data_IF_509249433853
#
_entry.id   IF_509249433853
#
_cell.length_a   1.000
_cell.length_b   1.000
_cell.length_c   1.000
_cell.angle_alpha   90.00
_cell.angle_beta   90.00
_cell.angle_gamma   90.00
#
_symmetry.space_group_name_H-M   'P 1'
#
loop_
_entity.id
_entity.type
_entity.pdbx_description
1 polymer ?
#
# COMPACT_ATOMS: atom_id res chain seq x y z
N UNK A 1 -7.10 -15.57 2.81
CA UNK A 1 -6.03 -16.34 1.71
C UNK A 1 -4.65 -17.10 1.89
N UNK A 2 -4.50 -17.85 1.39
CA UNK A 2 -2.89 -18.35 2.02
C UNK A 2 -1.74 -17.40 1.14
N UNK A 3 -0.69 -18.02 2.10
CA UNK A 3 0.65 -16.69 1.93
C UNK A 3 1.15 -16.56 0.72
N UNK A 4 1.14 -17.56 -0.42
CA UNK A 4 1.09 -17.68 -1.76
C UNK A 4 0.67 -17.14 -2.58
N UNK A 5 -0.77 -16.74 -1.86
CA UNK A 5 -1.45 -16.28 -2.74
C UNK A 5 -1.29 -14.99 -2.54
N UNK A 6 -1.45 -14.53 -1.61
CA UNK A 6 -0.95 -12.84 -1.18
C UNK A 6 -0.02 -12.42 -1.71
N UNK A 7 1.13 -13.38 -1.81
CA UNK A 7 2.46 -13.26 -2.22
C UNK A 7 2.22 -12.43 -3.80
N UNK A 8 1.45 -13.28 -4.89
CA UNK A 8 1.49 -13.28 -5.97
C UNK A 8 0.56 -12.09 -6.60
N UNK A 9 -0.55 -11.88 -5.39
CA UNK A 9 -1.03 -10.87 -5.53
C UNK A 9 -0.20 -9.56 -5.40
N UNK A 10 0.43 -9.28 -4.32
CA UNK A 10 1.19 -8.43 -3.53
C UNK A 10 2.42 -8.08 -4.82
N UNK A 11 2.75 -8.77 -5.38
CA UNK A 11 3.47 -8.65 -6.48
C UNK A 11 2.69 -7.99 -8.02
N UNK A 12 1.65 -8.68 -8.42
CA UNK A 12 0.97 -7.91 -9.11
C UNK A 12 1.00 -6.73 -9.04
N UNK A 13 0.38 -6.32 -7.71
CA UNK A 13 -0.11 -5.16 -7.36
C UNK A 13 0.90 -3.64 -7.73
N UNK A 14 2.39 -4.14 -6.90
CA UNK A 14 3.61 -3.83 -7.03
C UNK A 14 4.13 -3.46 -8.58
N UNK A 15 3.44 -4.29 -9.39
CA UNK A 15 3.66 -4.45 -10.66
C UNK A 15 3.34 -3.15 -11.65
N UNK A 16 1.98 -3.55 -11.13
CA UNK A 16 0.59 -2.54 -11.87
C UNK A 16 1.23 -0.56 -11.13
N UNK A 17 1.80 -0.68 -9.94
CA UNK A 17 1.76 0.73 -9.60
C UNK A 17 3.05 1.07 -10.09
N UNK A 18 4.35 0.13 -10.20
CA UNK A 18 5.26 0.70 -11.14
C UNK A 18 5.31 0.85 -12.44
N UNK A 19 4.15 0.15 -13.54
CA UNK A 19 3.47 -0.02 -14.62
C UNK A 19 3.02 1.23 -14.94
N UNK A 20 2.29 1.65 -14.10
CA UNK A 20 0.91 2.86 -13.77
C UNK A 20 -0.20 2.41 -14.94
N UNK A 21 0.01 1.21 -14.25
CA UNK A 21 -1.48 0.30 -15.37
C UNK A 21 -2.86 0.98 -14.23
N UNK A 22 -2.93 1.24 -12.94
CA UNK A 22 -3.93 1.51 -12.19
C UNK A 22 -4.54 2.69 -12.65
N UNK A 23 -6.08 2.16 -13.10
CA UNK A 23 -6.89 3.17 -13.72
C UNK A 23 -6.85 4.09 -12.44
N UNK A 24 -6.31 5.62 -12.76
CA UNK A 24 -6.80 6.78 -11.81
C UNK A 24 -7.89 7.06 -10.87
N UNK A 25 -8.98 6.78 -11.90
CA UNK A 25 -10.06 6.37 -11.02
C UNK A 25 -10.53 5.35 -10.09
N UNK A 26 -10.32 4.59 -10.16
CA UNK A 26 -10.03 3.44 -9.42
C UNK A 26 -9.69 4.38 -7.67
N UNK A 27 -8.37 4.46 -7.90
CA UNK A 27 -7.54 5.28 -6.98
C UNK A 27 -8.23 6.08 -6.36
N UNK A 28 -8.21 7.07 -7.34
CA UNK A 28 -9.27 8.07 -6.26
C UNK A 28 -10.55 7.88 -5.66
N UNK A 29 -11.19 7.02 -5.97
CA UNK A 29 -12.43 6.44 -5.86
C UNK A 29 -11.70 5.72 -4.44
N UNK A 30 -11.13 4.86 -4.20
CA UNK A 30 -10.36 4.54 -2.94
C UNK A 30 -9.69 5.45 -1.50
N UNK A 31 -9.55 5.99 -2.41
CA UNK A 31 -8.87 7.33 -1.29
C UNK A 31 -9.93 7.88 -0.89
N UNK A 32 -10.94 8.70 -1.89
CA UNK A 32 -11.90 9.62 -1.24
C UNK A 32 -12.71 8.80 0.07
N UNK A 33 -13.08 7.23 -0.33
CA UNK A 33 -13.98 6.62 0.67
C UNK A 33 -13.29 6.22 1.62
N UNK A 34 -11.86 6.41 1.99
CA UNK A 34 -11.19 6.41 3.09
C UNK A 34 -10.60 7.89 3.75
N UNK A 35 -10.58 8.62 2.95
CA UNK A 35 -10.07 10.58 3.65
C UNK A 35 -10.32 11.60 2.21
N UNK A 36 -10.89 12.09 2.37
CA UNK A 36 -11.62 13.25 1.23
C UNK A 36 -10.61 14.42 1.11
N UNK A 37 -10.21 14.71 0.35
CA UNK A 37 -8.58 15.86 0.53
C UNK A 37 -9.33 16.73 -0.98
N UNK A 38 -9.07 17.99 -0.81
CA UNK A 38 -9.19 19.05 -2.38
C UNK A 38 -8.18 18.39 -3.10
N UNK A 39 -8.32 19.02 -4.26
CA UNK A 39 -7.75 18.59 -5.47
C UNK A 39 -7.08 16.67 -5.59
N UNK A 40 -7.87 15.73 -5.17
CA UNK A 40 -7.56 14.30 -5.03
C UNK A 40 -6.94 13.66 -6.40
N UNK A 41 -7.44 14.34 -7.90
CA UNK A 41 -7.36 13.74 -9.01
C UNK A 41 -5.65 14.25 -8.95
N UNK A 42 -5.40 14.84 -8.55
CA UNK A 42 -4.07 15.29 -9.30
C UNK A 42 -2.80 14.79 -7.67
N UNK A 43 -3.59 14.96 -6.82
CA UNK A 43 -2.80 13.89 -5.73
C UNK A 43 -2.78 12.82 -6.21
N UNK A 44 -3.11 11.76 -6.68
CA UNK A 44 -3.05 11.08 -6.95
C UNK A 44 -2.37 10.58 -8.18
N UNK A 45 -2.14 11.80 -9.14
CA UNK A 45 -1.18 11.38 -10.27
C UNK A 45 -0.18 11.87 -9.81
N UNK A 46 -0.01 12.38 -8.69
CA UNK A 46 1.40 12.91 -8.37
C UNK A 46 1.69 11.49 -7.48
N UNK A 47 1.07 10.89 -6.63
CA UNK A 47 1.23 9.72 -6.16
C UNK A 47 1.70 8.49 -7.18
N UNK A 48 1.34 8.15 -8.18
CA UNK A 48 1.90 7.14 -8.99
C UNK A 48 2.84 7.36 -9.58
N UNK A 49 3.25 8.91 -9.70
CA UNK A 49 4.73 9.15 -10.88
C UNK A 49 5.69 8.91 -9.59
N UNK A 50 5.40 9.37 -8.21
CA UNK A 50 6.49 9.14 -7.28
C UNK A 50 6.69 7.98 -6.59
N UNK A 51 5.78 7.01 -6.92
CA UNK A 51 5.69 5.01 -6.48
C UNK A 51 7.30 4.36 -6.31
N UNK A 52 7.77 4.01 -5.14
CA UNK A 52 6.62 3.95 -4.36
C UNK A 52 6.48 5.38 -2.92
N UNK A 53 7.66 6.06 -3.47
CA UNK A 53 7.61 7.42 -2.18
C UNK A 53 6.62 8.01 -1.85
N UNK A 54 5.59 7.97 -0.48
CA UNK A 54 4.63 8.92 -0.51
C UNK A 54 3.61 7.97 -0.79
N UNK A 55 3.20 6.83 -1.26
CA UNK A 55 2.70 6.16 -1.45
C UNK A 55 1.85 4.94 -0.57
N UNK A 56 2.17 5.16 0.66
CA UNK A 56 1.55 3.88 1.15
C UNK A 56 0.47 3.85 1.36
N UNK A 57 0.16 4.64 1.55
CA UNK A 57 -1.73 5.20 1.82
C UNK A 57 -2.08 4.33 0.72
N UNK A 58 -2.36 4.76 -0.13
CA UNK A 58 -3.12 4.55 -1.81
C UNK A 58 -2.84 3.05 -1.80
N UNK A 59 -1.33 2.75 -2.04
CA UNK A 59 -0.84 1.39 -2.12
C UNK A 59 -1.61 0.74 -1.14
N UNK A 60 -1.92 0.58 -0.15
CA UNK A 60 -2.45 -0.37 0.97
C UNK A 60 -3.68 -0.44 0.56
N UNK A 61 -4.34 1.02 0.29
CA UNK A 61 -6.27 0.59 -0.56
C UNK A 61 -6.55 -0.16 -1.38
N UNK A 62 -5.48 0.39 -2.79
CA UNK A 62 -5.57 -0.96 -3.47
C UNK A 62 -5.59 -2.14 -3.38
N UNK A 63 -4.58 -2.70 -2.60
CA UNK A 63 -4.21 -3.83 -2.54
C UNK A 63 -4.91 -4.53 -1.57
N UNK A 64 -5.93 -3.88 -0.79
CA UNK A 64 -7.14 -3.90 0.41
C UNK A 64 -8.06 -4.61 -0.71
N UNK A 65 -8.46 -3.77 -2.11
CA UNK A 65 -9.37 -4.00 -3.24
C UNK A 65 -9.21 -4.89 -3.76
N UNK A 66 -8.02 -5.35 -4.32
CA UNK A 66 -7.64 -6.57 -4.68
C UNK A 66 -7.96 -7.41 -3.89
N UNK A 67 -7.21 -7.76 -2.70
CA UNK A 67 -7.36 -8.59 -1.57
C UNK A 67 -8.86 -9.33 -1.44
N UNK A 68 -9.62 -8.26 -1.22
CA UNK A 68 -10.79 -8.22 -0.73
C UNK A 68 -10.61 -8.27 0.86
N UNK A 69 -10.01 -8.23 1.68
CA UNK A 69 -9.65 -8.38 2.91
C UNK A 69 -8.65 -8.01 3.37
N UNK A 70 -8.29 -7.90 4.99
CA UNK A 70 -7.63 -7.06 6.17
C UNK A 70 -7.81 -5.72 6.30
N UNK A 71 -7.29 -5.30 6.93
CA UNK A 71 -7.34 -3.59 7.80
C UNK A 71 -6.15 -2.85 7.58
N UNK A 72 -7.01 -1.38 7.33
CA UNK A 72 -5.63 -0.42 6.88
C UNK A 72 -4.89 0.31 8.39
N UNK A 73 -3.95 0.24 8.51
CA UNK A 73 -3.45 0.33 9.96
C UNK A 73 -2.24 1.21 9.44
N UNK A 74 -2.12 2.51 10.15
CA UNK A 74 -1.07 3.51 10.58
C UNK A 74 0.29 2.93 11.59
N UNK A 75 1.36 2.34 11.16
CA UNK A 75 2.14 1.86 11.99
C UNK A 75 3.58 3.17 11.48
N UNK A 76 4.90 3.26 12.43
CA UNK A 76 5.71 3.58 12.40
C UNK A 76 7.13 2.53 11.23
N UNK A 77 7.56 2.69 10.29
CA UNK A 77 8.74 2.25 9.76
C UNK A 77 10.02 2.92 9.93
N UNK A 78 11.19 2.32 10.36
CA UNK A 78 12.44 3.04 10.63
C UNK A 78 12.23 4.86 11.55
N UNK A 79 11.13 5.17 12.11
CA UNK A 79 10.76 5.68 12.87
C UNK A 79 10.03 6.77 12.03
N UNK A 80 9.71 6.28 10.67
CA UNK A 80 8.61 7.46 10.04
C UNK A 80 7.04 6.80 9.76
N UNK A 81 6.15 7.73 9.68
CA UNK A 81 4.63 7.23 10.42
C UNK A 81 4.61 6.38 8.06
N UNK A 82 3.65 5.24 8.70
CA UNK A 82 3.68 4.22 7.47
C UNK A 82 2.41 3.75 7.68
N UNK A 83 1.79 3.47 6.65
CA UNK A 83 0.52 2.96 6.20
C UNK A 83 0.47 1.71 5.31
N UNK A 84 0.09 0.61 5.99
CA UNK A 84 0.02 -0.80 5.64
C UNK A 84 -1.31 -1.52 5.78
N UNK A 85 -1.63 -2.76 4.93
CA UNK A 85 -2.42 -3.82 5.14
C UNK A 85 -1.98 -4.75 6.43
N UNK A 86 -2.98 -5.10 6.78
CA UNK A 86 -2.60 -5.74 8.08
C UNK A 86 -3.74 -6.78 7.95
N UNK A 87 -3.69 -8.42 7.15
CA UNK A 87 -4.44 -9.19 7.21
C UNK A 87 -3.83 -10.32 8.57
N UNK A 88 -4.88 -10.95 9.52
CA UNK A 88 -4.61 -11.52 10.73
C UNK A 88 -3.10 -10.87 11.63
N UNK A 89 -2.37 -11.25 11.85
CA UNK A 89 -1.53 -11.27 12.19
C UNK A 89 0.06 -10.52 11.43
N UNK A 90 -0.27 -10.58 9.92
CA UNK A 90 0.26 -10.33 9.34
C UNK A 90 0.18 -8.98 7.78
N UNK A 91 1.43 -7.93 8.49
CA UNK A 91 1.74 -6.98 7.57
C UNK A 91 2.18 -7.23 6.00
N UNK A 92 0.96 -6.51 4.86
CA UNK A 92 1.15 -6.76 3.41
C UNK A 92 1.75 -5.39 2.93
N UNK A 93 3.12 -4.90 2.80
CA UNK A 93 3.73 -3.84 2.11
C UNK A 93 4.61 -3.51 0.88
N UNK A 94 4.06 -3.19 0.18
CA UNK A 94 4.51 -2.67 -1.45
C UNK A 94 5.21 -1.74 -1.16
N UNK A 95 5.68 -1.01 -0.20
CA UNK A 95 6.29 0.20 -0.79
C UNK A 95 7.32 0.68 0.64
N UNK A 96 7.53 -0.64 1.20
CA UNK A 96 8.60 -0.14 2.31
C UNK A 96 10.19 -0.07 1.83
N UNK A 97 9.99 -0.56 0.25
CA UNK A 97 11.41 0.41 0.33
C UNK A 97 11.72 1.89 -0.17
N UNK A 98 10.76 2.38 -0.19
CA UNK A 98 10.88 3.56 -0.20
C UNK A 98 11.40 4.44 1.39
N UNK A 99 11.67 3.31 2.33
CA UNK A 99 13.03 3.71 3.49
C UNK A 99 13.85 2.69 3.50
N UNK A 100 14.60 2.41 2.57
CA UNK A 100 15.09 1.03 2.23
C UNK A 100 14.67 -0.52 3.00
N UNK A 101 13.71 -0.94 2.74
CA UNK A 101 12.85 -2.10 2.89
C UNK A 101 12.69 -3.41 1.66
N UNK A 102 12.44 -4.03 1.64
CA UNK A 102 11.88 -5.06 0.41
C UNK A 102 10.80 -4.50 0.16
N UNK A 103 11.06 -4.58 -1.61
CA UNK A 103 9.91 -3.92 -2.56
C UNK A 103 8.46 -4.80 -1.81
N UNK A 104 8.81 -5.87 -1.22
CA UNK A 104 7.41 -6.77 -0.78
C UNK A 104 7.74 -7.23 0.92
N UNK A 105 6.99 -7.06 1.79
CA UNK A 105 7.60 -7.46 2.94
C UNK A 105 5.69 -8.08 3.10
N UNK A 106 6.03 -9.66 3.76
CA UNK A 106 4.79 -10.08 4.33
C UNK A 106 5.45 -10.61 5.23
N UNK A 107 4.84 -10.45 6.28
CA UNK A 107 5.16 -11.16 7.81
C UNK A 107 4.68 -10.00 9.15
N UNK A 108 5.18 -10.84 10.20
CA UNK A 108 4.07 -10.19 11.05
C UNK A 108 4.72 -8.84 11.67
N UNK A 109 3.95 -7.87 12.26
CA UNK A 109 4.58 -6.34 12.77
C UNK A 109 5.36 -6.89 13.81
N UNK A 110 6.83 -6.69 13.46
CA UNK A 110 8.39 -6.76 13.76
C UNK A 110 9.26 -5.22 13.38
N UNK A 111 10.34 -5.15 14.31
CA UNK A 111 10.85 -4.34 13.69
C UNK A 111 11.79 -4.99 12.42
N UNK A 112 11.62 -3.77 11.60
CA UNK A 112 11.57 -2.31 11.42
C UNK A 112 10.33 -1.64 11.91
N UNK A 113 9.39 -2.28 11.72
CA UNK A 113 7.62 -1.91 12.18
C UNK A 113 7.93 -1.84 13.73
N UNK A 114 6.89 -0.64 13.91
CA UNK A 114 6.42 -1.02 15.31
C UNK A 114 4.70 -0.40 15.15
N UNK A 115 4.39 -0.36 16.52
CA UNK A 115 2.40 0.18 16.46
C UNK A 115 3.14 1.52 16.97
#
# INVERSE_FOLDING_TARGET
MNIKEIKKIALKVRKEFEEKEINIKTLTDLYNNYNKIENINDFIMQAQIMFPKGNCGIASLYLKYVLKEGTIQNLEYKNNKHTVLVIDKNIIDITSDQYNGPKIYIGPINKPYRL
#
